data_IF_296742316886
#
_entry.id   IF_296742316886
#
_cell.length_a   1.000
_cell.length_b   1.000
_cell.length_c   1.000
_cell.angle_alpha   90.00
_cell.angle_beta   90.00
_cell.angle_gamma   90.00
#
_symmetry.space_group_name_H-M   'P 1'
#
loop_
_entity.id
_entity.type
_entity.pdbx_description
1 polymer ?
#
# COMPACT_ATOMS: atom_id res chain seq x y z
N UNK A 1 -21.12 -0.57 -0.24
CA UNK A 1 -19.43 -0.80 -1.34
C UNK A 1 -18.21 -1.03 -0.65
N UNK A 2 -17.98 -0.88 0.75
CA UNK A 2 -17.18 -0.25 1.27
C UNK A 2 -16.63 -1.68 2.50
N UNK A 3 -17.63 -2.37 2.60
CA UNK A 3 -16.93 -3.83 2.97
C UNK A 3 -15.89 -4.56 2.59
N UNK A 4 -15.99 -5.03 0.93
CA UNK A 4 -15.86 -5.58 0.16
C UNK A 4 -14.10 -5.80 -0.18
N UNK A 5 -13.72 -4.17 -0.13
CA UNK A 5 -12.63 -4.06 0.17
C UNK A 5 -11.17 -4.64 0.91
N UNK A 6 -12.13 -4.19 2.24
CA UNK A 6 -11.24 -4.68 3.44
C UNK A 6 -10.94 -6.12 3.89
N UNK A 7 -12.08 -6.81 3.09
CA UNK A 7 -12.04 -8.21 2.84
C UNK A 7 -11.17 -8.85 2.17
N UNK A 8 -10.53 -8.29 0.88
CA UNK A 8 -9.38 -8.66 0.05
C UNK A 8 -8.38 -8.01 0.75
N UNK A 9 -8.20 -7.27 1.50
CA UNK A 9 -7.32 -6.62 2.03
C UNK A 9 -6.40 -7.81 3.26
N UNK A 10 -7.63 -7.75 3.99
CA UNK A 10 -7.17 -8.84 5.15
C UNK A 10 -6.81 -10.57 4.54
N UNK A 11 -7.55 -10.73 3.31
CA UNK A 11 -7.13 -12.51 3.12
C UNK A 11 -5.69 -11.84 2.31
N UNK A 12 -5.17 -10.36 1.35
CA UNK A 12 -3.88 -10.30 0.97
C UNK A 12 -3.36 -10.12 2.16
N UNK A 13 -3.02 -10.17 3.38
CA UNK A 13 -2.33 -9.70 4.44
C UNK A 13 -1.93 -11.28 4.97
N UNK A 14 -2.76 -11.89 4.91
CA UNK A 14 -2.99 -13.38 5.76
C UNK A 14 -1.91 -14.31 5.16
N UNK A 15 -1.83 -13.91 3.67
CA UNK A 15 -0.53 -14.87 3.39
C UNK A 15 1.10 -14.41 3.26
N UNK A 16 1.18 -13.23 4.39
CA UNK A 16 2.07 -12.90 4.21
C UNK A 16 4.05 -13.60 4.45
N UNK A 17 4.40 -13.50 2.81
CA UNK A 17 5.71 -13.54 2.82
C UNK A 17 6.54 -12.25 2.50
N UNK A 18 7.11 -12.04 3.36
CA UNK A 18 8.29 -10.76 3.43
C UNK A 18 8.94 -11.09 2.38
N UNK A 19 9.10 -9.95 1.52
CA UNK A 19 10.62 -9.40 0.58
C UNK A 19 11.22 -8.26 0.73
N UNK A 20 12.98 -8.55 0.27
CA UNK A 20 13.87 -7.20 0.70
C UNK A 20 13.48 -6.02 -0.19
N UNK A 21 13.06 -5.23 0.39
CA UNK A 21 12.80 -3.65 -0.62
C UNK A 21 14.10 -3.71 -1.36
N UNK A 22 13.83 -3.55 -2.94
CA UNK A 22 14.70 -3.24 -3.66
C UNK A 22 16.06 -2.33 -3.61
N UNK A 23 16.67 -1.71 -2.19
CA UNK A 23 17.71 -0.48 -2.63
C UNK A 23 18.61 -0.23 -3.15
N UNK A 24 19.07 0.20 -3.64
CA UNK A 24 20.52 0.67 -3.55
C UNK A 24 21.21 1.79 -2.99
N UNK A 25 21.91 1.34 -1.68
CA UNK A 25 22.54 -0.06 -1.81
C UNK A 25 21.62 -1.35 -1.17
N UNK A 26 21.99 -2.39 -1.46
CA UNK A 26 20.87 -3.03 -0.47
C UNK A 26 21.01 -3.01 0.76
N UNK A 27 19.67 -3.00 1.70
CA UNK A 27 19.52 -3.08 3.23
C UNK A 27 18.56 -4.68 3.52
N UNK A 28 19.48 -5.38 3.91
CA UNK A 28 18.67 -6.65 3.99
C UNK A 28 17.78 -6.80 5.22
N UNK A 29 17.85 -6.11 5.94
CA UNK A 29 16.88 -6.12 7.28
C UNK A 29 16.03 -5.35 7.01
N UNK A 30 15.58 -4.25 5.35
CA UNK A 30 14.08 -3.97 4.90
C UNK A 30 13.48 -4.53 4.51
N UNK A 31 12.48 -5.32 5.52
CA UNK A 31 11.56 -6.33 4.47
C UNK A 31 10.47 -5.32 4.54
N UNK A 32 9.87 -5.63 3.08
CA UNK A 32 7.89 -5.66 3.57
C UNK A 32 7.27 -6.35 2.53
N UNK A 33 5.77 -6.32 2.40
CA UNK A 33 4.80 -7.83 1.94
C UNK A 33 5.81 -8.08 0.73
N UNK A 34 5.61 -9.06 0.08
CA UNK A 34 6.03 -9.23 -0.79
C UNK A 34 5.45 -8.50 -2.47
N UNK A 35 3.72 -8.87 -1.71
CA UNK A 35 2.60 -8.13 -3.24
C UNK A 35 3.44 -6.72 -3.10
N UNK A 36 3.37 -6.18 -2.45
CA UNK A 36 3.31 -4.74 -2.31
C UNK A 36 4.90 -4.34 -2.62
N UNK A 37 5.92 -4.99 -2.10
CA UNK A 37 7.47 -4.64 -2.62
C UNK A 37 7.20 -4.73 -4.20
N UNK A 38 6.71 -6.09 -4.81
CA UNK A 38 6.43 -5.87 -6.36
C UNK A 38 5.95 -5.21 -7.41
N UNK A 39 4.59 -4.76 -6.57
CA UNK A 39 3.70 -3.81 -7.18
C UNK A 39 5.03 -2.18 -7.08
N UNK A 40 5.19 -2.31 -5.52
CA UNK A 40 5.81 -0.56 -5.95
C UNK A 40 7.40 -0.33 -7.34
N UNK A 41 7.92 -1.86 -7.00
CA UNK A 41 9.21 -1.54 -7.96
C UNK A 41 8.81 -1.48 -9.15
N UNK A 42 7.35 -2.43 -9.54
CA UNK A 42 6.61 -2.39 -11.04
C UNK A 42 6.71 -0.46 -11.08
N UNK A 43 6.21 -0.24 -10.17
CA UNK A 43 5.43 1.52 -10.58
C UNK A 43 6.96 2.26 -10.71
N UNK A 44 8.00 1.65 -9.60
CA UNK A 44 9.24 2.59 -9.66
C UNK A 44 9.66 2.26 -11.19
N UNK A 45 10.01 1.12 -11.90
CA UNK A 45 10.19 0.93 -13.21
C UNK A 45 9.51 1.75 -14.02
N UNK A 46 8.54 1.45 -14.21
CA UNK A 46 7.74 2.34 -15.15
C UNK A 46 7.68 4.08 -15.33
N UNK A 47 8.03 4.43 -13.59
CA UNK A 47 7.97 5.78 -13.75
C UNK A 47 9.34 6.03 -14.51
N UNK A 48 10.56 5.31 -14.43
CA UNK A 48 11.84 5.41 -15.01
C UNK A 48 11.94 5.68 -16.25
N UNK A 49 11.12 4.05 -16.69
CA UNK A 49 11.64 4.12 -18.27
C UNK A 49 10.62 4.80 -19.00
N UNK A 50 9.17 5.90 -18.41
CA UNK A 50 8.82 6.30 -19.62
C UNK A 50 9.00 7.58 -18.90
N UNK A 51 10.24 8.12 -18.09
CA UNK A 51 10.37 9.36 -17.66
C UNK A 51 9.21 10.37 -17.27
N UNK A 52 8.43 9.65 -16.52
CA UNK A 52 6.76 10.54 -16.31
C UNK A 52 7.17 11.22 -15.41
N UNK A 53 7.82 11.36 -14.31
CA UNK A 53 8.55 12.59 -12.79
C UNK A 53 8.93 13.68 -13.88
N UNK A 54 9.92 13.16 -14.50
CA UNK A 54 10.86 14.08 -15.27
C UNK A 54 10.13 15.54 -16.31
N UNK A 55 8.83 14.22 -17.05
CA UNK A 55 8.02 14.86 -17.88
C UNK A 55 6.96 15.88 -17.58
N UNK A 56 6.58 15.47 -15.61
CA UNK A 56 6.08 16.34 -14.93
C UNK A 56 6.25 17.83 -14.68
N UNK A 57 7.38 17.42 -14.12
CA UNK A 57 8.31 18.57 -13.74
C UNK A 57 8.82 19.60 -14.30
N UNK A 58 8.77 19.15 -15.66
CA UNK A 58 9.25 19.91 -17.21
C UNK A 58 8.10 20.80 -17.42
N UNK A 59 7.24 19.76 -17.14
CA UNK A 59 5.60 20.10 -17.94
C UNK A 59 4.97 21.86 -17.86
N UNK A 60 5.65 22.76 -17.34
CA UNK A 60 5.22 24.32 -17.02
C UNK A 60 6.11 25.22 -16.19
N UNK A 61 7.77 25.37 -16.88
CA UNK A 61 8.22 25.97 -16.38
C UNK A 61 8.37 27.18 -15.49
N UNK A 62 7.30 27.73 -16.44
CA UNK A 62 6.89 29.34 -16.00
C UNK A 62 5.88 29.42 -14.67
N UNK A 63 5.24 28.23 -14.39
CA UNK A 63 4.63 27.82 -13.36
C UNK A 63 5.37 27.77 -11.97
N UNK A 64 6.86 27.60 -12.44
CA UNK A 64 7.30 26.82 -11.30
C UNK A 64 7.26 25.10 -11.02
N UNK A 65 7.09 24.71 -11.85
CA UNK A 65 6.45 23.21 -12.08
C UNK A 65 7.83 22.10 -11.49
N UNK A 66 8.88 22.84 -11.77
CA UNK A 66 10.29 22.73 -11.57
C UNK A 66 10.80 22.23 -9.88
N UNK A 67 10.18 23.27 -9.45
CA UNK A 67 10.60 23.68 -7.90
C UNK A 67 9.05 22.68 -7.01
N UNK A 68 7.88 21.85 -7.86
CA UNK A 68 6.76 21.24 -6.94
C UNK A 68 7.87 19.95 -6.30
N UNK A 69 6.39 19.74 -5.10
CA UNK A 69 7.26 18.56 -4.21
C UNK A 69 6.61 17.19 -4.69
N UNK A 70 6.67 15.96 -4.73
CA UNK A 70 6.54 15.13 -5.13
C UNK A 70 5.34 14.19 -3.68
N UNK A 71 4.35 14.11 -3.99
CA UNK A 71 3.29 13.70 -2.66
C UNK A 71 3.22 12.40 -3.37
N UNK A 72 2.90 11.24 -2.59
CA UNK A 72 2.62 9.72 -2.83
C UNK A 72 1.08 9.80 -2.05
N UNK A 73 0.42 8.88 -2.53
CA UNK A 73 -0.91 8.90 -1.55
C UNK A 73 -0.96 7.61 -1.80
N UNK A 74 -2.00 6.58 -1.10
CA UNK A 74 -2.43 5.57 -1.21
C UNK A 74 -3.34 4.89 -0.07
N UNK A 75 -4.33 4.16 -0.47
CA UNK A 75 -5.46 3.49 0.46
C UNK A 75 -4.83 2.25 0.75
N UNK A 76 -5.37 1.75 1.79
CA UNK A 76 -5.11 0.24 2.53
C UNK A 76 -4.65 -0.76 1.63
N UNK A 77 -4.33 -1.87 1.05
CA UNK A 77 -3.18 -2.09 0.09
C UNK A 77 -1.97 -1.27 -0.86
N UNK A 78 -2.84 -0.25 -1.02
CA UNK A 78 -2.24 0.32 -2.00
C UNK A 78 -1.28 1.95 -1.14
N UNK A 79 -1.86 1.77 0.45
CA UNK A 79 -1.34 2.61 1.51
C UNK A 79 0.24 1.90 1.74
N UNK A 80 -0.03 1.33 1.42
CA UNK A 80 1.67 -0.26 2.22
C UNK A 80 2.54 0.15 0.39
N UNK A 81 1.55 -0.33 -0.66
CA UNK A 81 2.32 -0.08 -1.45
C UNK A 81 3.07 1.84 -2.17
N UNK A 82 2.14 2.19 -1.98
CA UNK A 82 3.01 4.07 -1.29
C UNK A 82 4.19 4.10 -0.73
N UNK A 83 4.09 3.55 0.34
CA UNK A 83 5.10 3.41 1.83
C UNK A 83 6.22 3.09 1.03
N UNK A 84 5.89 1.73 0.37
CA UNK A 84 7.56 1.50 -0.18
C UNK A 84 8.11 1.89 -1.10
N UNK A 85 7.42 2.58 -1.86
CA UNK A 85 7.62 3.32 -3.05
C UNK A 85 7.88 4.38 -2.65
N UNK A 86 7.92 5.15 -1.70
CA UNK A 86 8.30 6.43 -1.05
C UNK A 86 9.50 6.17 -0.04
N UNK A 87 10.13 5.20 -0.37
CA UNK A 87 11.12 4.76 0.30
C UNK A 87 12.25 4.42 -0.59
N UNK A 88 11.91 3.92 -1.79
CA UNK A 88 12.64 3.84 -3.03
C UNK A 88 12.54 4.82 -3.83
N UNK A 89 12.14 5.97 -3.71
CA UNK A 89 12.06 7.03 -4.04
C UNK A 89 12.91 8.60 -3.76
N UNK A 90 12.99 8.11 -2.72
CA UNK A 90 13.29 8.86 -1.48
C UNK A 90 14.99 9.77 -1.45
N UNK A 91 15.93 8.63 -1.72
CA UNK A 91 17.25 8.77 -2.53
C UNK A 91 17.45 10.27 -3.51
N UNK A 92 16.71 10.10 -4.48
CA UNK A 92 16.26 10.96 -5.64
C UNK A 92 15.49 12.25 -5.21
N UNK A 93 14.59 12.03 -4.33
CA UNK A 93 13.61 12.92 -4.19
C UNK A 93 13.57 13.15 -2.56
N UNK A 94 14.20 14.06 -1.94
CA UNK A 94 14.57 14.30 -0.48
C UNK A 94 13.27 15.31 0.32
N UNK A 95 12.88 15.36 -1.06
CA UNK A 95 11.19 16.38 -0.39
C UNK A 95 10.19 15.73 -0.17
N UNK A 96 10.33 14.01 -1.18
CA UNK A 96 9.04 13.79 -1.25
C UNK A 96 8.28 13.44 -0.02
N UNK A 97 7.06 13.61 0.25
CA UNK A 97 6.29 13.26 1.29
C UNK A 97 5.16 12.06 0.48
N UNK A 98 4.59 11.21 2.03
CA UNK A 98 3.92 10.26 1.52
C UNK A 98 2.74 10.37 2.64
N UNK A 99 1.13 10.22 2.19
CA UNK A 99 -0.08 9.81 3.04
C UNK A 99 -0.30 8.40 2.87
N UNK A 100 -0.44 8.21 3.99
CA UNK A 100 -0.95 6.84 3.67
C UNK A 100 -2.11 6.08 4.47
N UNK A 101 -3.33 5.99 4.04
CA UNK A 101 -4.39 6.11 4.48
C UNK A 101 -4.92 4.70 4.88
N UNK A 102 -5.13 4.46 5.76
CA UNK A 102 -5.28 2.67 6.50
C UNK A 102 -4.66 1.73 6.31
N UNK A 103 -2.92 1.91 6.17
CA UNK A 103 -1.80 1.00 6.05
C UNK A 103 -2.24 -0.05 6.50
N UNK A 104 -2.07 -1.50 5.91
CA UNK A 104 -2.04 -2.63 6.29
C UNK A 104 -1.31 -2.98 7.68
N UNK A 105 -1.13 -3.47 8.83
CA UNK A 105 -0.30 -3.78 9.90
C UNK A 105 0.71 -4.76 9.29
N UNK A 106 2.18 -4.41 9.88
CA UNK A 106 3.36 -5.28 9.55
C UNK A 106 3.43 -5.21 8.26
N UNK A 107 3.48 -4.36 7.69
CA UNK A 107 3.54 -4.69 5.62
C UNK A 107 5.31 -3.96 5.57
N UNK A 108 5.82 -3.59 7.01
CA UNK A 108 6.85 -3.32 6.80
C UNK A 108 8.02 -3.33 8.03
N UNK A 109 9.41 -3.55 7.90
CA UNK A 109 9.66 -3.79 8.97
C UNK A 109 10.34 -2.47 9.51
N UNK A 110 10.66 -3.23 11.42
CA UNK A 110 10.59 -1.75 11.92
C UNK A 110 11.86 -1.03 11.70
N UNK A 111 13.07 -1.29 10.85
CA UNK A 111 13.96 -0.33 10.43
C UNK A 111 13.65 0.50 10.19
N UNK A 112 13.06 -0.52 8.50
CA UNK A 112 12.45 0.94 7.20
C UNK A 112 10.91 1.89 8.30
N UNK A 113 10.40 1.22 8.86
CA UNK A 113 9.07 2.19 9.60
C UNK A 113 9.93 3.55 10.45
N UNK A 114 11.20 2.80 10.51
CA UNK A 114 12.02 4.25 12.13
C UNK A 114 12.35 5.19 10.70
N UNK A 115 12.86 4.47 9.53
CA UNK A 115 13.54 5.49 8.42
C UNK A 115 12.27 6.33 8.28
N UNK A 116 11.27 5.64 8.10
CA UNK A 116 9.71 6.52 7.38
C UNK A 116 9.26 7.66 7.51
N UNK A 117 9.44 7.57 9.20
CA UNK A 117 8.46 8.85 10.26
C UNK A 117 9.08 9.62 9.95
N UNK A 118 10.00 10.65 8.84
CA UNK A 118 10.04 11.56 8.51
C UNK A 118 9.41 12.26 7.77
N UNK A 119 9.27 11.28 6.76
CA UNK A 119 7.86 11.87 5.35
C UNK A 119 7.23 11.23 5.02
N UNK A 120 6.70 9.81 5.52
CA UNK A 120 5.41 9.63 5.33
C UNK A 120 4.76 9.48 6.74
N UNK A 121 3.41 10.18 6.37
CA UNK A 121 2.30 10.35 7.30
C UNK A 121 1.16 8.89 6.92
N UNK A 122 0.87 8.08 8.04
CA UNK A 122 -0.08 6.91 7.85
C UNK A 122 -1.48 7.82 8.55
N UNK A 123 -2.32 7.71 8.03
CA UNK A 123 -4.15 8.52 8.62
C UNK A 123 -4.99 6.92 8.67
N UNK A 124 -5.31 7.06 10.07
CA UNK A 124 -6.22 5.78 10.42
C UNK A 124 -7.39 6.62 10.95
N UNK A 125 -9.05 6.02 10.33
CA UNK A 125 -9.69 6.07 11.02
C UNK A 125 -10.65 5.27 11.64
N UNK A 126 -10.74 5.68 12.52
CA UNK A 126 -11.76 5.10 13.68
C UNK A 126 -11.72 3.57 14.33
N UNK A 127 -12.52 2.51 14.22
CA UNK A 127 -12.18 1.32 14.54
C UNK A 127 -11.92 0.36 13.24
N UNK A 128 -10.81 0.75 13.02
CA UNK A 128 -10.15 -0.23 12.31
C UNK A 128 -9.37 -0.92 12.47
N UNK A 129 -9.97 -2.32 12.02
CA UNK A 129 -9.74 -3.09 13.34
C UNK A 129 -8.58 -4.18 12.22
N UNK A 130 -8.03 -3.18 10.89
CA UNK A 130 -6.58 -3.42 10.45
C UNK A 130 -5.90 -3.52 11.55
N UNK A 131 -5.35 -2.65 12.45
CA UNK A 131 -3.74 -2.70 13.85
C UNK A 131 -4.26 -3.80 14.67
N UNK A 132 -5.51 -4.14 15.39
CA UNK A 132 -6.26 -4.80 15.98
C UNK A 132 -6.90 -5.90 15.88
N UNK A 133 -6.73 -6.81 14.94
CA UNK A 133 -7.14 -8.09 14.88
C UNK A 133 -6.88 -8.95 15.68
N UNK A 134 -6.83 -9.67 16.56
CA UNK A 134 -6.61 -11.27 17.43
C UNK A 134 -7.51 -12.07 17.02
N UNK A 135 -6.36 -12.91 16.55
CA UNK A 135 -6.92 -14.59 16.08
C UNK A 135 -8.46 -15.05 15.95
N UNK A 136 -8.60 -14.45 17.30
CA UNK A 136 -10.18 -16.00 17.81
C UNK A 136 -11.35 -15.11 17.29
N UNK A 137 -11.33 -13.58 16.83
CA UNK A 137 -12.92 -13.21 15.92
C UNK A 137 -12.60 -13.17 14.66
N UNK A 138 -11.45 -13.51 13.79
CA UNK A 138 -11.60 -13.70 12.11
C UNK A 138 -12.01 -15.23 12.06
N UNK A 139 -11.75 -16.27 13.21
CA UNK A 139 -12.43 -17.51 13.02
C UNK A 139 -13.62 -17.76 12.88
N UNK A 140 -14.35 -16.72 13.88
CA UNK A 140 -15.79 -16.91 14.03
C UNK A 140 -16.80 -16.23 12.97
N UNK A 141 -15.76 -15.11 12.15
CA UNK A 141 -16.55 -14.22 11.06
C UNK A 141 -16.36 -15.57 9.81
N UNK A 142 -14.74 -16.23 9.75
CA UNK A 142 -14.87 -17.44 8.94
C UNK A 142 -15.90 -18.22 8.99
N UNK A 143 -16.28 -18.72 9.89
CA UNK A 143 -17.31 -19.74 10.60
C UNK A 143 -19.18 -19.13 9.73
N UNK A 144 -18.99 -17.91 9.90
CA UNK A 144 -20.65 -17.13 9.86
C UNK A 144 -20.61 -16.79 7.99
N UNK A 145 -19.10 -16.58 7.63
CA UNK A 145 -19.34 -16.69 6.04
C UNK A 145 -19.33 -17.65 5.48
N UNK A 146 -18.88 -18.46 5.52
CA UNK A 146 -19.07 -20.23 5.05
C UNK A 146 -20.40 -20.43 5.36
N UNK A 147 -20.93 -20.22 6.78
CA UNK A 147 -22.94 -20.48 6.74
C UNK A 147 -23.11 -19.77 6.02
N UNK A 148 -23.15 -18.25 5.65
CA UNK A 148 -23.75 -17.44 4.61
C UNK A 148 -24.03 -17.78 3.32
N UNK A 149 -22.22 -18.16 2.36
CA UNK A 149 -22.54 -18.49 1.58
C UNK A 149 -23.24 -20.26 1.13
N UNK A 150 -23.52 -21.04 2.01
CA UNK A 150 -24.03 -22.24 1.62
C UNK A 150 -25.22 -22.06 2.11
N UNK A 151 -26.33 -20.56 2.79
CA UNK A 151 -27.60 -20.60 2.37
C UNK A 151 -28.24 -20.10 1.61
N UNK A 152 -27.31 -19.42 0.68
CA UNK A 152 -27.55 -17.87 -0.67
C UNK A 152 -27.90 -19.04 -1.72
N UNK A 153 -29.51 -18.85 -2.15
CA UNK A 153 -29.85 -19.99 -2.88
C UNK A 153 -30.09 -19.03 -4.77
N UNK A 154 -29.39 -17.95 -4.49
CA UNK A 154 -29.53 -17.24 -6.06
C UNK A 154 -28.06 -17.14 -6.97
N UNK A 155 -28.51 -17.26 -8.46
CA UNK A 155 -27.21 -17.52 -8.92
C UNK A 155 -26.57 -15.87 -9.67
N UNK A 156 -25.67 -15.62 -9.67
CA UNK A 156 -24.80 -14.50 -9.97
C UNK A 156 -25.05 -13.51 -11.47
N UNK A 157 -25.81 -13.17 -12.13
CA UNK A 157 -25.80 -13.41 -13.23
C UNK A 157 -26.69 -12.33 -13.84
N UNK A 158 -27.26 -11.08 -12.88
CA UNK A 158 -28.31 -10.07 -13.41
C UNK A 158 -27.65 -8.57 -13.88
N UNK A 159 -27.09 -8.41 -13.25
CA UNK A 159 -26.51 -7.23 -12.95
C UNK A 159 -25.38 -6.48 -13.69
N UNK A 160 -25.74 -7.31 -15.20
CA UNK A 160 -24.78 -6.08 -15.96
C UNK A 160 -26.18 -5.66 -17.33
N UNK A 161 -26.86 -4.49 -17.31
CA UNK A 161 -27.63 -3.21 -18.00
C UNK A 161 -28.13 -1.91 -17.23
#
# INVERSE_FOLDING_TARGET
MRLHSILIDVITDLNAEGETIPLTPPREDWLGHKGMVQAAEYIRVKLEEEEILSRAFNHNPQRGTDEFELVLVGHSLGAGTASILAILLRQHYPSLQCFSYSPPGGSISMPAVEYTKSFITSVVVGKDVVPRIGLHQLESLRADLINTIKRSKDPKASIIY
#
